data_IF_712025355085
#
_entry.id   IF_712025355085
#
_cell.length_a   1.000
_cell.length_b   1.000
_cell.length_c   1.000
_cell.angle_alpha   90.00
_cell.angle_beta   90.00
_cell.angle_gamma   90.00
#
_symmetry.space_group_name_H-M   'P 1'
#
loop_
_entity.id
_entity.type
_entity.pdbx_description
1 polymer ?
#
# COMPACT_ATOMS: atom_id res chain seq x y z
N UNK A 1 8.53 -0.72 17.85
CA UNK A 1 7.76 1.23 16.62
C UNK A 1 6.09 0.11 16.39
N UNK A 2 5.26 0.61 16.90
CA UNK A 2 4.21 0.84 16.41
C UNK A 2 3.75 1.13 15.44
N UNK A 3 3.30 -0.50 13.95
CA UNK A 3 3.25 -0.71 13.15
C UNK A 3 1.50 -1.16 13.16
N UNK A 4 0.97 0.38 12.38
CA UNK A 4 -0.54 0.14 12.10
C UNK A 4 -0.89 -0.01 10.37
N UNK A 5 -1.62 -1.20 10.63
CA UNK A 5 -2.40 -1.67 9.70
C UNK A 5 -3.64 -1.33 9.10
N UNK A 6 -3.82 0.06 8.21
CA UNK A 6 -4.52 0.73 7.69
C UNK A 6 -4.39 0.67 6.54
N UNK A 7 -6.08 0.83 5.94
CA UNK A 7 -6.61 0.54 4.53
C UNK A 7 -5.47 1.91 3.97
N UNK A 8 -5.56 1.70 2.73
CA UNK A 8 -4.37 2.54 1.92
C UNK A 8 -5.52 3.85 1.30
N UNK A 9 -6.66 3.53 1.93
CA UNK A 9 -7.85 5.19 1.39
C UNK A 9 -7.48 6.50 2.84
N UNK A 10 -6.87 5.76 3.48
CA UNK A 10 -6.90 6.40 5.10
C UNK A 10 -5.11 7.00 5.71
N UNK A 11 -4.25 6.09 4.53
CA UNK A 11 -2.83 6.32 4.24
C UNK A 11 -2.55 8.18 3.70
N UNK A 12 -1.61 8.42 4.34
CA UNK A 12 -1.06 10.09 3.47
C UNK A 12 -0.28 9.69 2.39
N UNK A 13 -0.63 10.16 1.28
CA UNK A 13 -0.02 10.25 0.28
C UNK A 13 1.42 10.96 0.25
N UNK A 14 2.58 10.17 -0.39
CA UNK A 14 4.05 10.30 -0.37
C UNK A 14 4.48 9.08 0.81
N UNK A 15 3.72 8.29 1.44
CA UNK A 15 3.98 7.57 2.57
C UNK A 15 4.85 6.50 1.90
N UNK A 16 5.30 6.12 2.96
CA UNK A 16 5.93 4.50 2.87
C UNK A 16 5.31 3.55 3.85
N UNK A 17 4.99 2.24 3.03
CA UNK A 17 4.08 1.69 3.26
C UNK A 17 4.85 -0.09 2.82
N UNK A 18 4.36 -0.82 3.52
CA UNK A 18 4.75 -2.09 3.68
C UNK A 18 3.59 -3.31 3.84
N UNK A 19 3.93 -4.38 3.35
CA UNK A 19 3.09 -5.51 3.66
C UNK A 19 1.42 -5.03 2.69
N UNK A 20 1.80 -4.31 1.71
CA UNK A 20 0.27 -4.44 0.83
C UNK A 20 -0.43 -5.30 0.73
N UNK A 21 -1.71 -5.71 0.61
CA UNK A 21 -2.54 -6.54 0.85
C UNK A 21 -2.27 -7.11 -1.19
N UNK A 22 -2.40 -8.26 -2.02
CA UNK A 22 -3.08 -8.70 -3.20
C UNK A 22 -4.51 -8.62 -3.79
N UNK A 23 -4.81 -9.21 -2.07
CA UNK A 23 -6.37 -9.30 -2.21
C UNK A 23 -7.15 -8.83 -1.14
N UNK A 24 -8.06 -8.13 -0.95
CA UNK A 24 -9.21 -7.87 0.74
C UNK A 24 -8.98 -9.30 1.29
N UNK A 25 -8.25 -9.10 2.73
CA UNK A 25 -7.94 -10.14 3.10
C UNK A 25 -7.00 -11.39 2.94
N UNK A 26 -6.32 -11.28 1.81
CA UNK A 26 -5.21 -11.63 2.12
C UNK A 26 -3.77 -11.99 3.01
N UNK A 27 -4.45 -11.01 3.94
CA UNK A 27 -3.17 -10.73 4.95
C UNK A 27 -1.80 -9.84 4.59
N UNK A 28 -1.82 -9.85 3.37
CA UNK A 28 -0.59 -8.89 3.12
C UNK A 28 0.37 -9.93 2.38
N UNK A 29 0.63 -9.99 0.96
CA UNK A 29 1.06 -10.75 0.24
C UNK A 29 2.68 -9.80 -0.61
N UNK A 30 2.28 -9.10 -1.01
CA UNK A 30 3.11 -8.02 -1.21
C UNK A 30 4.58 -7.10 -0.41
N UNK A 31 5.58 -7.07 -0.61
CA UNK A 31 6.28 -6.59 -0.56
C UNK A 31 6.79 -7.03 1.35
N UNK A 32 7.13 -8.59 1.56
CA UNK A 32 7.29 -9.45 2.48
C UNK A 32 8.60 -9.24 3.15
N UNK A 33 10.04 -9.11 2.00
CA UNK A 33 11.44 -9.33 1.98
C UNK A 33 11.61 -7.50 2.98
N UNK A 34 12.32 -7.97 4.32
CA UNK A 34 13.18 -7.11 5.63
C UNK A 34 13.01 -5.59 4.60
N UNK A 35 12.93 -5.76 3.04
CA UNK A 35 13.92 -4.16 2.49
C UNK A 35 12.59 -3.36 1.24
N UNK A 36 12.12 -4.15 1.43
CA UNK A 36 11.00 -4.55 0.16
C UNK A 36 10.37 -2.84 0.60
N UNK A 37 9.43 -1.72 -0.11
CA UNK A 37 8.87 -0.92 0.50
C UNK A 37 7.90 -0.17 -0.76
N UNK A 38 6.79 0.35 -0.84
CA UNK A 38 5.56 0.77 -1.51
C UNK A 38 5.66 2.03 -1.09
N UNK A 39 5.74 3.28 -2.03
CA UNK A 39 5.53 4.53 -1.63
C UNK A 39 3.75 4.39 -2.23
N UNK A 40 2.79 5.39 -1.27
CA UNK A 40 2.07 5.76 -1.59
C UNK A 40 1.79 7.24 -2.68
N UNK A 41 1.46 6.76 -3.99
CA UNK A 41 1.80 8.06 -5.07
C UNK A 41 0.27 9.08 -4.97
N UNK A 42 -0.53 8.37 -5.12
CA UNK A 42 -1.86 9.30 -5.22
C UNK A 42 -3.33 8.22 -4.66
N UNK A 43 -4.33 8.85 -4.36
CA UNK A 43 -5.71 8.53 -3.99
C UNK A 43 -6.54 9.13 -5.40
N UNK A 44 -7.29 8.14 -5.92
CA UNK A 44 -8.65 8.56 -6.42
C UNK A 44 -9.78 7.46 -5.75
N UNK A 45 -10.64 8.55 -4.92
CA UNK A 45 -11.83 8.05 -4.16
C UNK A 45 -13.29 8.12 -5.27
N UNK A 46 -13.31 8.19 -6.32
CA UNK A 46 -14.30 8.24 -7.62
C UNK A 46 -14.49 7.09 -7.81
N UNK A 47 -13.18 6.09 -7.90
CA UNK A 47 -13.07 5.03 -8.73
C UNK A 47 -12.83 4.21 -7.73
N UNK A 48 -12.16 4.33 -6.22
CA UNK A 48 -12.00 3.57 -4.78
C UNK A 48 -10.41 2.91 -5.75
N UNK A 49 -9.56 3.34 -6.19
CA UNK A 49 -7.93 2.85 -6.39
C UNK A 49 -6.94 4.06 -5.66
N UNK A 50 -5.95 3.07 -5.14
CA UNK A 50 -4.71 4.14 -4.91
C UNK A 50 -3.46 3.51 -5.77
N UNK A 51 -2.75 4.39 -6.49
CA UNK A 51 -1.59 3.88 -6.93
C UNK A 51 -0.50 4.55 -6.77
N UNK A 52 0.20 3.23 -6.30
CA UNK A 52 1.40 2.93 -5.27
C UNK A 52 2.70 2.73 -6.11
N UNK A 53 3.81 2.97 -5.88
CA UNK A 53 5.34 2.94 -6.44
C UNK A 53 5.78 1.02 -5.77
N UNK A 54 6.36 0.39 -6.42
CA UNK A 54 7.03 -0.67 -6.02
C UNK A 54 8.12 -0.48 -5.81
N UNK A 55 8.94 -1.05 -4.97
CA UNK A 55 10.84 -0.86 -4.71
C UNK A 55 11.41 -0.75 -6.25
N UNK A 56 10.72 -1.45 -7.19
CA UNK A 56 11.11 -2.16 -8.61
C UNK A 56 10.82 -0.90 -9.21
N UNK A 57 10.38 0.29 -8.57
CA UNK A 57 10.46 1.70 -9.85
C UNK A 57 9.01 1.51 -10.40
N UNK A 58 8.52 0.23 -10.51
CA UNK A 58 7.17 0.07 -11.53
C UNK A 58 6.21 1.07 -10.57
N UNK A 59 4.86 1.65 -11.25
CA UNK A 59 3.66 1.97 -10.85
C UNK A 59 2.65 1.05 -10.63
N UNK A 60 1.92 0.25 -9.37
CA UNK A 60 1.14 -0.15 -9.55
C UNK A 60 -0.58 0.31 -9.23
N UNK A 61 -1.69 0.38 -9.91
CA UNK A 61 -2.56 0.78 -9.00
C UNK A 61 -3.71 -0.98 -7.87
N UNK A 62 -3.79 -0.20 -7.41
CA UNK A 62 -4.29 -1.04 -6.28
C UNK A 62 -5.72 -0.51 -5.53
N UNK A 63 -6.45 -1.07 -5.23
CA UNK A 63 -7.87 -1.02 -4.65
C UNK A 63 -7.60 -0.38 -3.47
N UNK A 64 -7.87 0.75 -3.09
CA UNK A 64 -8.07 1.21 -2.22
C UNK A 64 -8.18 0.99 -0.77
N UNK A 65 -9.20 -0.48 -1.01
CA UNK A 65 -9.99 -1.06 0.43
C UNK A 65 -8.33 -2.12 0.78
N UNK A 66 -7.54 -2.28 0.02
CA UNK A 66 -6.15 -2.84 0.19
C UNK A 66 -5.47 -2.89 1.62
N UNK A 67 -5.56 -3.07 2.43
CA UNK A 67 -4.36 -2.90 3.85
C UNK A 67 -3.07 -2.62 3.32
N UNK A 68 -2.23 -1.88 4.31
CA UNK A 68 -0.86 -1.43 3.90
C UNK A 68 -0.27 -1.05 5.54
N UNK A 69 0.58 -1.67 5.95
CA UNK A 69 1.31 -1.44 7.22
C UNK A 69 2.38 -0.37 6.90
N UNK A 70 1.93 0.91 7.42
CA UNK A 70 2.82 2.44 7.65
C UNK A 70 4.18 1.83 8.36
N UNK A 71 5.39 2.03 7.54
CA UNK A 71 6.74 2.22 7.98
C UNK A 71 8.01 1.90 7.09
#
# INVERSE_FOLDING_TARGET
>A
MVVNVLPLRSIHEASVVRNVEHHIGDRGTLMRASRDYAIVISHNPDIGISKIKLPSGAKKIVPSGYRAMIG
#
